data_IF_028705623430
#
_entry.id   IF_028705623430
#
_cell.length_a   1.000
_cell.length_b   1.000
_cell.length_c   1.000
_cell.angle_alpha   90.00
_cell.angle_beta   90.00
_cell.angle_gamma   90.00
#
_symmetry.space_group_name_H-M   'P 1'
#
loop_
_entity.id
_entity.type
_entity.pdbx_description
1 polymer ?
#
# COMPACT_ATOMS: atom_id res chain seq x y z
N UNK A 1 10.45 3.28 19.04
CA UNK A 1 11.26 3.30 17.59
C UNK A 1 11.70 2.01 17.03
N UNK A 2 12.02 0.65 17.58
CA UNK A 2 12.61 -0.38 17.14
C UNK A 2 11.03 -1.07 16.97
N UNK A 3 10.03 -1.15 17.06
CA UNK A 3 8.66 -1.66 17.22
C UNK A 3 8.25 -1.02 15.79
N UNK A 4 8.08 0.21 15.49
CA UNK A 4 7.49 1.03 14.45
C UNK A 4 7.98 0.53 13.70
N UNK A 5 9.54 0.55 13.71
CA UNK A 5 9.98 0.23 12.35
C UNK A 5 10.01 -1.37 11.55
N UNK A 6 10.20 -2.18 12.87
CA UNK A 6 9.82 -3.91 12.92
C UNK A 6 8.44 -3.63 12.35
N UNK A 7 7.76 -2.75 12.88
CA UNK A 7 5.98 -2.79 11.91
C UNK A 7 5.72 -2.11 10.88
N UNK A 8 6.27 -1.63 10.41
CA UNK A 8 6.60 -0.84 9.05
C UNK A 8 7.33 -1.97 7.65
N UNK A 9 8.35 -2.68 8.14
CA UNK A 9 8.36 -3.77 7.44
C UNK A 9 8.08 -4.15 7.22
N UNK A 10 7.41 -5.43 8.06
CA UNK A 10 6.57 -5.94 8.27
C UNK A 10 5.07 -5.94 7.53
N UNK A 11 4.56 -4.79 7.75
CA UNK A 11 3.48 -4.35 7.57
C UNK A 11 3.35 -3.89 5.60
N UNK A 12 4.89 -3.79 5.16
CA UNK A 12 5.11 -3.58 3.86
C UNK A 12 5.61 -4.33 2.77
N UNK A 13 5.51 -5.62 3.73
CA UNK A 13 6.06 -6.71 2.81
C UNK A 13 4.98 -7.65 2.58
N UNK A 14 4.01 -7.40 3.84
CA UNK A 14 2.10 -8.16 3.62
C UNK A 14 1.66 -7.26 2.73
N UNK A 15 1.40 -5.95 2.84
CA UNK A 15 0.96 -5.04 1.93
C UNK A 15 1.57 -5.22 0.34
N UNK A 16 2.92 -5.65 0.15
CA UNK A 16 3.16 -5.57 -1.27
C UNK A 16 2.42 -7.03 -2.02
N UNK A 17 2.59 -7.74 -1.02
CA UNK A 17 1.80 -9.03 -1.32
C UNK A 17 0.35 -9.35 -1.91
N UNK A 18 -0.52 -8.27 -1.75
CA UNK A 18 -1.53 -7.77 -1.96
C UNK A 18 -1.62 -8.04 -3.62
N UNK A 19 -2.43 -8.24 -4.28
CA UNK A 19 -2.62 -8.42 -5.47
C UNK A 19 -2.39 -7.13 -6.54
N UNK A 20 -3.61 -6.61 -5.46
CA UNK A 20 -3.70 -4.70 -6.72
C UNK A 20 -2.86 -3.91 -6.62
N UNK A 21 -1.94 -4.20 -6.02
CA UNK A 21 -0.44 -3.15 -6.61
C UNK A 21 0.34 -3.77 -7.90
N UNK A 22 0.59 -5.12 -7.85
CA UNK A 22 0.99 -5.71 -8.87
C UNK A 22 0.53 -6.57 -10.32
N UNK A 23 -0.44 -7.37 -9.61
CA UNK A 23 -1.03 -7.76 -10.93
C UNK A 23 -2.01 -7.25 -12.02
N UNK A 24 -2.27 -5.62 -12.07
CA UNK A 24 -2.92 -5.12 -13.21
C UNK A 24 -1.54 -4.79 -13.61
N UNK A 25 -0.55 -4.54 -13.61
CA UNK A 25 0.14 -4.29 -14.39
C UNK A 25 0.68 -5.23 -14.86
N UNK A 26 1.02 -6.26 -14.26
CA UNK A 26 1.53 -7.75 -15.47
C UNK A 26 0.40 -8.05 -16.62
N UNK A 27 -0.67 -7.64 -16.11
CA UNK A 27 -1.96 -8.05 -16.78
C UNK A 27 -2.12 -7.47 -18.07
N UNK A 28 -2.02 -5.95 -18.11
CA UNK A 28 -1.47 -4.88 -19.02
C UNK A 28 -0.45 -5.06 -19.92
N UNK A 29 1.09 -5.63 -19.18
CA UNK A 29 1.89 -6.19 -19.91
C UNK A 29 1.60 -6.98 -20.60
N UNK A 30 1.05 -8.27 -20.32
CA UNK A 30 0.86 -9.43 -20.99
C UNK A 30 -0.09 -9.17 -22.28
N UNK A 31 -1.36 -8.23 -22.00
CA UNK A 31 -2.31 -7.90 -23.13
C UNK A 31 -1.58 -7.31 -24.11
N UNK A 32 -0.62 -6.27 -23.80
CA UNK A 32 -0.21 -4.96 -24.57
C UNK A 32 1.33 -5.95 -25.08
N UNK A 33 1.50 -7.26 -24.84
CA UNK A 33 3.15 -7.64 -25.40
C UNK A 33 4.11 -7.03 -25.04
N UNK A 34 4.39 -6.18 -24.05
CA UNK A 34 5.16 -5.41 -23.55
C UNK A 34 6.60 -6.13 -23.11
N UNK A 35 7.92 -5.74 -23.49
CA UNK A 35 8.95 -5.93 -23.20
C UNK A 35 8.94 -6.35 -21.24
N UNK A 36 10.46 -7.36 -20.75
CA UNK A 36 10.66 -7.49 -19.43
C UNK A 36 10.81 -6.11 -19.01
N UNK A 37 11.55 -5.36 -19.55
CA UNK A 37 11.66 -4.16 -19.11
C UNK A 37 11.10 -3.00 -19.03
N UNK A 38 10.07 -2.89 -19.93
CA UNK A 38 8.60 -2.04 -19.99
C UNK A 38 7.95 -2.03 -18.55
N UNK A 39 7.42 -3.40 -18.59
CA UNK A 39 7.07 -3.73 -17.12
C UNK A 39 7.74 -3.37 -15.97
N UNK A 40 8.88 -3.91 -15.94
CA UNK A 40 9.89 -3.08 -14.64
C UNK A 40 9.75 -1.35 -14.44
N UNK A 41 9.79 -0.82 -16.09
CA UNK A 41 9.93 0.52 -15.87
C UNK A 41 8.23 1.24 -15.47
N UNK A 42 7.69 0.64 -15.73
CA UNK A 42 5.70 0.50 -15.25
C UNK A 42 5.63 0.50 -14.16
N UNK A 43 6.20 -0.87 -13.27
CA UNK A 43 6.07 -0.84 -12.20
C UNK A 43 7.06 0.40 -11.40
N UNK A 44 8.21 0.57 -11.58
CA UNK A 44 9.06 1.08 -10.96
C UNK A 44 8.46 3.01 -10.74
N UNK A 45 7.87 3.35 -11.67
CA UNK A 45 6.92 4.65 -12.20
C UNK A 45 5.91 4.62 -11.17
N UNK A 46 5.02 3.36 -11.01
CA UNK A 46 3.66 3.30 -10.52
C UNK A 46 4.11 3.27 -9.12
N UNK A 47 4.53 2.04 -8.70
CA UNK A 47 5.54 2.42 -7.18
C UNK A 47 6.15 2.94 -6.63
N UNK A 48 6.36 3.99 -7.45
CA UNK A 48 6.82 5.56 -7.27
C UNK A 48 5.93 6.08 -6.59
N UNK A 49 5.06 6.50 -7.72
CA UNK A 49 4.00 7.27 -7.73
C UNK A 49 2.95 7.13 -6.49
N UNK A 50 2.57 5.45 -6.02
CA UNK A 50 1.89 5.36 -4.84
C UNK A 50 2.63 5.50 -3.47
N UNK A 51 3.99 5.56 -3.67
CA UNK A 51 4.74 5.32 -2.39
C UNK A 51 5.10 6.96 -2.20
N UNK A 52 4.70 7.83 -3.18
CA UNK A 52 4.92 9.40 -3.09
C UNK A 52 3.55 9.77 -2.35
N UNK A 53 2.50 9.46 -2.98
CA UNK A 53 1.28 9.40 -2.42
C UNK A 53 1.12 9.48 -0.84
N UNK A 54 1.66 8.15 -0.65
CA UNK A 54 1.33 7.65 1.01
C UNK A 54 2.10 8.41 2.13
N UNK A 55 3.02 9.10 1.23
CA UNK A 55 4.62 9.76 2.36
C UNK A 55 4.13 11.18 1.95
N UNK A 56 3.42 11.69 1.39
CA UNK A 56 2.87 13.12 1.26
C UNK A 56 1.56 13.12 2.41
N UNK A 57 1.09 12.26 2.22
CA UNK A 57 -0.17 12.58 3.94
C UNK A 57 0.27 12.25 4.74
N UNK A 58 1.16 11.10 4.99
CA UNK A 58 1.80 10.58 5.90
C UNK A 58 2.84 11.85 6.92
N UNK A 59 3.50 12.34 6.03
CA UNK A 59 4.08 13.35 6.67
C UNK A 59 3.17 14.59 7.16
N UNK A 60 2.18 14.72 6.59
CA UNK A 60 1.02 15.70 7.02
C UNK A 60 0.31 15.38 8.25
N UNK A 61 -0.06 13.99 8.76
CA UNK A 61 -0.58 13.34 9.24
C UNK A 61 1.29 12.80 11.06
N UNK A 62 1.65 12.22 10.47
CA UNK A 62 2.98 12.59 11.24
C UNK A 62 3.41 14.43 12.00
N UNK A 63 2.84 15.17 11.27
CA UNK A 63 3.41 16.49 12.12
C UNK A 63 1.98 16.73 12.76
N UNK A 64 0.67 16.02 12.46
CA UNK A 64 -0.45 16.42 13.56
C UNK A 64 -0.04 15.40 14.90
N UNK A 65 0.40 14.31 14.06
CA UNK A 65 0.51 13.39 15.87
C UNK A 65 1.59 14.09 16.45
N UNK A 66 2.83 14.86 16.08
CA UNK A 66 4.12 15.84 16.41
C UNK A 66 3.41 16.97 17.30
N UNK A 67 2.45 17.15 17.07
CA UNK A 67 1.60 18.24 18.03
C UNK A 67 1.03 17.42 18.92
N UNK A 68 0.13 16.76 18.87
CA UNK A 68 -0.42 16.27 19.71
C UNK A 68 0.23 15.11 20.74
N UNK A 69 1.11 15.16 20.53
CA UNK A 69 2.13 13.78 21.23
C UNK A 69 3.12 14.75 22.62
N UNK A 70 3.53 16.27 21.95
CA UNK A 70 3.39 17.21 22.79
C UNK A 70 2.66 17.72 23.78
N UNK A 71 1.51 17.54 23.66
CA UNK A 71 0.26 17.86 24.35
C UNK A 71 -0.70 17.06 25.10
N UNK A 72 -0.57 15.57 24.57
CA UNK A 72 -1.23 14.70 25.56
C UNK A 72 -0.36 13.78 25.32
N UNK A 73 1.15 13.38 26.28
CA UNK A 73 1.86 12.46 26.18
C UNK A 73 1.12 11.33 26.24
N UNK A 74 0.26 10.78 26.89
CA UNK A 74 -0.70 9.66 27.71
C UNK A 74 -1.38 8.90 26.66
N UNK A 75 -2.04 9.65 25.19
CA UNK A 75 -3.00 9.39 24.73
C UNK A 75 -2.80 8.98 22.63
N UNK A 76 -1.47 9.20 22.55
CA UNK A 76 -1.27 8.80 21.10
C UNK A 76 -0.86 7.04 21.11
N UNK A 77 -0.50 6.75 22.22
CA UNK A 77 -0.01 5.17 22.28
C UNK A 77 -1.26 4.23 22.44
N UNK A 78 -2.85 4.98 22.64
CA UNK A 78 -3.53 4.29 22.86
C UNK A 78 -4.52 4.67 21.62
N UNK A 79 -4.21 6.02 20.71
CA UNK A 79 -4.70 6.25 19.50
C UNK A 79 -4.80 5.77 18.35
N UNK A 80 -3.40 5.74 18.56
CA UNK A 80 -2.77 5.05 16.84
C UNK A 80 -3.20 3.40 17.33
N UNK A 81 -3.09 2.31 17.82
CA UNK A 81 -3.20 1.28 17.41
C UNK A 81 -5.25 1.26 17.36
N UNK A 82 -5.61 1.89 18.23
CA UNK A 82 -7.64 1.96 17.73
C UNK A 82 -7.87 2.50 16.36
N UNK A 83 -7.05 3.41 15.98
CA UNK A 83 -7.50 3.71 14.72
C UNK A 83 -6.76 2.81 13.81
N UNK A 84 -5.98 2.05 13.89
CA UNK A 84 -5.46 0.35 13.19
C UNK A 84 -6.51 -0.57 13.06
N UNK A 85 -6.99 -0.57 14.40
CA UNK A 85 -8.02 -1.62 14.65
C UNK A 85 -9.50 -0.96 13.94
N UNK A 86 -9.83 0.13 14.18
CA UNK A 86 -11.13 0.99 13.68
C UNK A 86 -11.07 0.92 11.96
N UNK A 87 -9.31 1.08 11.39
CA UNK A 87 -9.36 0.86 10.15
C UNK A 87 -9.59 -0.38 9.37
N UNK A 88 -8.63 -1.54 10.29
CA UNK A 88 -8.98 -2.91 9.90
C UNK A 88 -10.22 -3.29 9.89
N UNK A 89 -11.50 -3.14 10.85
CA UNK A 89 -12.54 -3.26 11.16
C UNK A 89 -13.36 -2.43 9.98
N UNK A 90 -13.29 -1.74 9.96
CA UNK A 90 -13.71 -0.65 8.11
C UNK A 90 -13.43 -1.42 6.80
N UNK A 91 -12.02 -2.01 6.82
CA UNK A 91 -11.30 -2.48 5.37
C UNK A 91 -12.65 -3.93 5.33
N UNK A 92 -12.37 -4.58 7.03
CA UNK A 92 -13.06 -5.78 6.87
C UNK A 92 -14.83 -5.83 6.53
N UNK A 93 -15.19 -5.35 6.87
CA UNK A 93 -16.99 -5.00 6.82
C UNK A 93 -17.33 -4.23 5.68
N UNK A 94 -16.20 -2.92 5.24
CA UNK A 94 -16.71 -2.26 3.51
C UNK A 94 -16.37 -3.32 2.62
N UNK A 95 -17.58 -4.25 2.79
CA UNK A 95 -18.28 -4.97 1.31
C UNK A 95 -18.99 -4.37 0.28
N UNK A 96 -18.05 -3.33 0.02
CA UNK A 96 -17.99 -2.54 -1.64
C UNK A 96 -18.14 -3.08 -2.26
N UNK A 97 -18.87 -3.54 -2.66
CA UNK A 97 -19.06 -4.47 -4.40
C UNK A 97 -18.40 -3.31 -5.25
N UNK A 98 -17.02 -3.27 -5.83
CA UNK A 98 -16.88 -2.72 -7.14
C UNK A 98 -16.90 -3.77 -7.72
N UNK A 99 -18.41 -3.97 -8.18
CA UNK A 99 -18.58 -4.70 -9.25
C UNK A 99 -17.41 -4.30 -10.60
N UNK A 100 -16.65 -4.48 -11.01
CA UNK A 100 -15.95 -4.44 -12.05
C UNK A 100 -17.54 -4.35 -13.07
N UNK A 101 -17.85 -3.47 -13.17
CA UNK A 101 -18.60 -3.83 -14.25
C UNK A 101 -17.55 -3.67 -15.68
N UNK A 102 -17.18 -5.10 -16.05
CA UNK A 102 -16.48 -5.62 -17.33
C UNK A 102 -18.11 -5.42 -18.02
N UNK A 103 -18.56 -3.77 -18.30
CA UNK A 103 -19.91 -3.65 -19.27
C UNK A 103 -18.53 -2.75 -20.49
N UNK A 104 -18.78 -3.38 -21.06
CA UNK A 104 -18.31 -3.09 -22.44
C UNK A 104 -17.73 -1.63 -22.78
N UNK A 105 -16.73 -1.49 -22.83
CA UNK A 105 -16.22 -0.58 -24.18
C UNK A 105 -14.77 -0.88 -24.79
N UNK A 106 -14.58 -2.12 -24.47
CA UNK A 106 -12.73 -2.37 -24.59
C UNK A 106 -12.59 -2.81 -26.28
N UNK A 107 -13.35 -2.22 -26.77
CA UNK A 107 -13.22 -1.40 -28.70
C UNK A 107 -13.46 0.18 -28.73
N UNK A 108 -12.09 0.95 -28.58
CA UNK A 108 -11.69 1.85 -29.45
C UNK A 108 -10.38 2.74 -28.77
N UNK A 109 -9.68 2.16 -28.42
CA UNK A 109 -8.24 2.23 -28.10
C UNK A 109 -7.19 2.00 -28.34
N UNK A 110 -6.74 2.29 -29.51
CA UNK A 110 -4.92 2.80 -29.74
C UNK A 110 -4.41 3.81 -28.90
N UNK A 111 -4.16 3.03 -27.70
CA UNK A 111 -3.95 4.31 -26.98
C UNK A 111 -2.19 4.11 -26.94
N UNK A 112 -1.41 4.90 -26.90
CA UNK A 112 -0.22 5.21 -26.73
C UNK A 112 0.72 4.75 -25.41
N UNK A 113 1.59 3.61 -25.36
CA UNK A 113 1.87 2.91 -24.10
C UNK A 113 2.12 4.91 -22.79
N UNK A 114 2.77 5.68 -23.16
CA UNK A 114 2.85 6.70 -22.04
C UNK A 114 1.25 7.27 -21.94
N UNK A 115 -0.22 6.92 -21.89
CA UNK A 115 -1.33 6.78 -21.46
C UNK A 115 -1.79 5.66 -20.85
N UNK A 116 -0.76 4.52 -20.48
CA UNK A 116 -1.16 3.15 -19.58
C UNK A 116 -0.58 3.97 -18.64
N UNK A 117 0.84 3.96 -18.57
CA UNK A 117 1.57 4.65 -17.40
C UNK A 117 1.24 5.34 -16.84
N UNK A 118 0.54 6.67 -17.67
CA UNK A 118 -0.22 8.17 -16.70
C UNK A 118 -1.64 7.18 -16.25
N UNK A 119 -2.32 6.75 -17.02
CA UNK A 119 -3.43 5.99 -16.15
C UNK A 119 -2.84 5.42 -14.30
N UNK A 120 -2.39 4.73 -15.12
CA UNK A 120 -1.66 3.37 -13.54
C UNK A 120 -1.05 4.21 -12.26
N UNK A 121 -0.52 5.53 -13.00
CA UNK A 121 0.26 6.13 -12.03
C UNK A 121 -0.34 7.34 -11.16
N UNK A 122 -1.19 7.34 -12.07
CA UNK A 122 -2.38 8.57 -11.47
C UNK A 122 -3.06 7.66 -10.39
N UNK A 123 -4.01 6.38 -10.89
CA UNK A 123 -4.38 5.64 -9.78
C UNK A 123 -3.74 5.52 -8.52
N UNK A 124 -2.82 5.10 -9.07
CA UNK A 124 -1.75 4.56 -8.07
C UNK A 124 -1.23 5.43 -6.63
N UNK A 125 -0.93 6.72 -7.69
CA UNK A 125 -0.47 8.04 -6.09
C UNK A 125 -1.96 8.43 -5.64
N UNK A 126 -3.19 8.20 -6.39
CA UNK A 126 -4.41 8.90 -5.68
C UNK A 126 -4.90 7.71 -4.21
N UNK A 127 -4.14 6.99 -4.62
CA UNK A 127 -4.61 5.51 -3.70
C UNK A 127 -3.47 5.50 -2.57
N UNK A 128 -3.07 6.32 -1.78
CA UNK A 128 -2.61 5.96 -0.83
C UNK A 128 -2.87 4.96 0.61
N UNK A 129 -1.75 4.87 1.35
CA UNK A 129 -1.96 3.26 1.73
C UNK A 129 -2.34 3.84 3.58
N UNK A 130 -3.76 3.71 3.55
CA UNK A 130 -4.28 3.82 5.02
C UNK A 130 -3.68 3.32 6.21
N UNK A 131 -2.96 2.18 5.80
CA UNK A 131 -2.51 1.28 7.05
C UNK A 131 -0.90 1.65 7.22
N UNK A 132 -0.08 2.79 6.55
CA UNK A 132 1.11 2.87 6.70
C UNK A 132 0.83 4.47 7.19
N UNK A 133 -0.30 5.07 6.89
CA UNK A 133 -0.49 6.44 7.53
C UNK A 133 -0.86 6.93 8.91
N UNK A 134 -1.04 5.40 9.53
CA UNK A 134 -1.14 5.29 10.68
C UNK A 134 0.44 4.89 11.67
N UNK A 135 1.24 4.55 11.14
CA UNK A 135 2.57 4.41 11.28
C UNK A 135 2.88 5.73 11.23
N UNK A 136 3.05 6.01 10.26
CA UNK A 136 3.24 8.04 10.18
C UNK A 136 2.55 8.84 11.43
N UNK A 137 1.17 8.86 11.85
CA UNK A 137 0.88 9.41 13.01
C UNK A 137 1.51 9.35 14.31
N UNK A 138 2.17 7.71 14.45
CA UNK A 138 2.74 7.46 15.59
C UNK A 138 4.16 7.89 15.60
N UNK A 139 4.80 7.90 14.20
CA UNK A 139 6.02 8.29 14.25
C UNK A 139 6.04 10.16 14.30
N UNK A 140 4.81 10.28 14.40
CA UNK A 140 5.10 11.86 14.50
C UNK A 140 5.71 12.31 16.45
N UNK A 141 4.97 11.23 17.23
CA UNK A 141 5.53 11.29 18.17
C UNK A 141 7.08 11.17 18.81
N UNK A 142 7.96 10.99 17.85
CA UNK A 142 9.48 10.82 17.61
C UNK A 142 9.95 12.01 17.09
N UNK A 143 9.20 13.31 16.60
CA UNK A 143 9.85 14.22 15.99
C UNK A 143 9.80 14.22 14.32
N UNK A 144 10.44 14.86 13.31
CA UNK A 144 10.41 14.94 12.31
C UNK A 144 11.70 13.79 11.43
N UNK A 145 12.33 13.52 12.38
CA UNK A 145 13.34 12.54 12.42
C UNK A 145 12.85 10.90 12.59
N UNK A 146 12.07 10.61 13.42
CA UNK A 146 10.83 9.77 13.03
C UNK A 146 10.39 9.64 11.87
N UNK A 147 9.46 10.77 11.58
CA UNK A 147 8.86 10.05 10.22
C UNK A 147 9.25 10.13 8.84
N UNK A 148 10.56 10.81 8.76
CA UNK A 148 11.80 11.04 7.75
C UNK A 148 11.99 9.34 7.57
N UNK A 149 12.27 9.18 8.83
CA UNK A 149 12.94 7.70 8.76
C UNK A 149 11.62 6.87 8.28
N UNK A 150 10.71 6.50 8.83
CA UNK A 150 9.66 5.67 8.35
C UNK A 150 9.48 5.96 6.80
N UNK A 151 9.21 7.03 6.55
CA UNK A 151 8.90 7.49 4.98
C UNK A 151 10.13 6.03 4.22
N UNK A 152 11.61 6.31 4.31
CA UNK A 152 12.74 6.33 4.15
C UNK A 152 12.35 4.54 3.87
N UNK A 153 12.17 4.03 5.27
CA UNK A 153 11.64 2.22 5.00
C UNK A 153 10.89 2.01 4.75
N UNK A 154 9.42 2.34 4.67
CA UNK A 154 8.46 2.17 3.91
C UNK A 154 8.99 2.38 2.70
N UNK A 155 9.54 3.45 1.84
CA UNK A 155 9.90 3.37 0.31
C UNK A 155 10.14 2.49 -0.11
N UNK A 156 11.65 2.30 0.35
CA UNK A 156 12.64 1.03 0.06
C UNK A 156 11.67 -0.24 -0.01
N UNK A 157 10.85 -0.39 1.42
CA UNK A 157 10.59 -1.98 1.56
C UNK A 157 9.65 -2.14 0.07
N UNK A 158 8.17 -1.11 -0.03
CA UNK A 158 7.38 -0.93 -0.98
C UNK A 158 7.69 -1.24 -2.49
N UNK A 159 8.76 -0.34 -2.63
CA UNK A 159 9.53 -0.24 -3.94
C UNK A 159 9.80 -1.60 -4.90
N UNK A 160 10.66 -2.26 -3.61
CA UNK A 160 11.94 -3.43 -3.23
C UNK A 160 10.94 -4.36 -3.70
N UNK A 161 9.76 -4.42 -3.18
CA UNK A 161 8.82 -5.33 -2.58
C UNK A 161 7.60 -5.21 -3.92
N UNK A 162 7.38 -4.38 -4.44
CA UNK A 162 6.64 -4.43 -5.79
C UNK A 162 7.57 -5.09 -7.00
N UNK A 163 8.10 -4.37 -7.28
CA UNK A 163 9.48 -5.05 -8.42
C UNK A 163 9.46 -5.95 -8.80
N UNK A 164 9.98 -6.77 -7.06
CA UNK A 164 10.31 -8.20 -7.40
C UNK A 164 9.10 -9.39 -7.71
N UNK A 165 8.08 -9.16 -7.08
CA UNK A 165 6.62 -9.61 -7.36
C UNK A 165 6.31 -9.28 -8.76
N UNK A 166 6.39 -8.22 -9.54
CA UNK A 166 5.97 -8.22 -10.80
C UNK A 166 6.96 -8.91 -11.60
N UNK A 167 8.13 -8.98 -11.35
CA UNK A 167 9.02 -10.01 -11.96
C UNK A 167 8.79 -11.48 -11.58
N UNK A 168 8.43 -11.37 -10.23
CA UNK A 168 7.85 -13.36 -10.39
C UNK A 168 6.51 -13.50 -10.84
N UNK A 169 5.71 -12.48 -11.22
CA UNK A 169 4.49 -13.13 -11.69
C UNK A 169 4.82 -13.07 -12.61
N UNK A 170 5.39 -12.19 -13.54
CA UNK A 170 6.03 -11.99 -15.10
C UNK A 170 6.29 -13.31 -15.69
N UNK A 171 7.48 -14.11 -14.80
CA UNK A 171 8.13 -14.88 -14.99
C UNK A 171 6.46 -16.40 -15.43
N UNK A 172 5.79 -16.17 -14.66
CA UNK A 172 4.83 -17.36 -14.60
C UNK A 172 4.56 -18.63 -13.82
N UNK A 173 5.02 -17.57 -12.81
CA UNK A 173 4.73 -18.12 -11.25
C UNK A 173 3.12 -18.40 -11.13
N UNK A 174 2.48 -19.68 -11.75
CA UNK A 174 0.91 -19.46 -11.11
C UNK A 174 1.01 -19.32 -9.77
N UNK A 175 0.64 -18.22 -9.49
CA UNK A 175 0.38 -17.26 -7.75
C UNK A 175 -0.78 -17.94 -7.87
N UNK A 176 -1.10 -18.76 -6.92
CA UNK A 176 -2.25 -19.83 -6.61
C UNK A 176 -3.63 -18.94 -7.18
N UNK A 177 -4.23 -19.53 -7.85
CA UNK A 177 -5.69 -19.31 -8.41
C UNK A 177 -6.19 -17.71 -8.05
N UNK A 178 -5.87 -16.56 -9.26
CA UNK A 178 -5.71 -15.61 -9.49
C UNK A 178 -7.52 -14.74 -9.04
N UNK A 179 -8.01 -15.88 -8.98
CA UNK A 179 -9.83 -15.29 -8.83
C UNK A 179 -9.72 -15.57 -7.13
N UNK A 180 -9.38 -16.45 -6.63
CA UNK A 180 -9.48 -16.77 -5.43
C UNK A 180 -8.83 -15.34 -4.91
N UNK A 181 -7.62 -14.52 -4.79
CA UNK A 181 -6.84 -14.28 -4.18
C UNK A 181 -7.69 -12.48 -4.05
N UNK A 182 -7.55 -12.20 -5.97
CA UNK A 182 -8.43 -10.80 -5.72
C UNK A 182 -9.76 -10.65 -4.87
N UNK A 183 -10.62 -11.75 -4.37
CA UNK A 183 -11.88 -12.09 -4.12
C UNK A 183 -11.88 -11.51 -2.50
N UNK A 184 -10.71 -12.11 -2.13
CA UNK A 184 -10.47 -12.27 -0.84
C UNK A 184 -9.64 -11.36 -0.21
N UNK A 185 -9.16 -10.60 -1.48
CA UNK A 185 -8.04 -9.40 -1.04
C UNK A 185 -8.31 -8.68 -0.02
N UNK A 186 -9.52 -8.08 0.10
CA UNK A 186 -10.14 -6.87 1.32
C UNK A 186 -9.76 -7.55 2.77
N UNK A 187 -10.47 -8.79 2.77
CA UNK A 187 -10.36 -9.49 4.08
C UNK A 187 -8.99 -10.00 4.54
N UNK A 188 -8.04 -10.41 3.33
CA UNK A 188 -7.03 -10.68 3.65
C UNK A 188 -6.25 -9.51 4.49
N UNK A 189 -6.17 -8.26 4.04
CA UNK A 189 -5.67 -7.03 4.00
C UNK A 189 -5.94 -6.71 5.95
N UNK A 190 -7.94 -6.93 5.75
CA UNK A 190 -8.00 -6.67 7.23
C UNK A 190 -8.32 -7.36 8.28
N UNK A 191 -7.52 -8.74 7.81
CA UNK A 191 -7.83 -9.64 9.23
C UNK A 191 -5.92 -9.03 9.45
N UNK A 192 -4.62 -8.85 8.30
CA UNK A 192 -3.20 -8.55 8.54
C UNK A 192 -3.50 -7.18 9.35
N UNK A 193 -4.16 -5.93 8.59
CA UNK A 193 -4.47 -4.76 9.92
C UNK A 193 -4.94 -5.11 11.33
N UNK A 194 -6.05 -5.90 11.51
CA UNK A 194 -6.30 -6.58 13.05
C UNK A 194 -5.06 -7.35 13.60
N UNK A 195 -4.55 -8.38 13.27
CA UNK A 195 -3.45 -8.84 13.94
C UNK A 195 -2.35 -7.80 14.01
N UNK A 196 -2.03 -7.01 13.02
CA UNK A 196 -0.99 -6.18 13.26
C UNK A 196 -1.28 -5.05 14.23
N UNK A 197 -2.43 -4.04 14.23
CA UNK A 197 -3.07 -3.39 15.42
C UNK A 197 -3.00 -4.08 16.59
N UNK A 198 -2.97 -5.50 17.03
CA UNK A 198 -3.46 -5.79 18.29
C UNK A 198 -2.12 -5.79 18.36
N UNK A 199 -0.79 -6.92 17.64
CA UNK A 199 0.35 -7.14 18.08
C UNK A 199 0.92 -5.70 18.24
N UNK A 200 1.25 -4.51 17.84
CA UNK A 200 1.58 -3.02 18.29
C UNK A 200 0.51 -2.43 19.10
N UNK A 201 -0.65 -3.09 20.02
CA UNK A 201 -1.23 -2.54 20.99
C UNK A 201 -0.35 -3.20 22.26
N UNK A 202 0.10 -4.48 21.69
CA UNK A 202 0.68 -4.95 23.25
C UNK A 202 2.40 -5.16 23.06
N UNK A 203 2.67 -4.66 21.89
CA UNK A 203 4.03 -4.55 22.23
C UNK A 203 5.05 -2.91 22.52
N UNK A 204 3.68 -2.55 23.11
CA UNK A 204 3.84 -0.62 23.54
C UNK A 204 4.92 -1.11 24.83
#
# INVERSE_FOLDING_TARGET
MYSIITGTILLGIIHALIPNHWLPLVAIARSEKWEKYELILLASITASAHVMGTVILGIALGMVGSKLAHQYEGYVHVIAPVLLIIFGLIYFTVNLPHHHTANKDVQYYKKSKTKWVLILAATMFLSPCLEVESLFLTAGAYGLNGILLIALVYAVISITGIITLVIFAFKGVQMMNSQFIEHNEKRITGIVLIIVGIITFFLH
#
